data_IF_747668113861
#
_entry.id   IF_747668113861
#
_cell.length_a   1.000
_cell.length_b   1.000
_cell.length_c   1.000
_cell.angle_alpha   90.00
_cell.angle_beta   90.00
_cell.angle_gamma   90.00
#
_symmetry.space_group_name_H-M   'P 1'
#
loop_
_entity.id
_entity.type
_entity.pdbx_description
1 polymer ?
#
# COMPACT_ATOMS: atom_id res chain seq x y z
N UNK A 1 -0.36 -9.21 -31.36
CA UNK A 1 -0.97 -9.37 -29.79
C UNK A 1 0.22 -9.09 -28.87
N UNK A 2 1.20 -10.09 -28.82
CA UNK A 2 2.33 -9.72 -28.15
C UNK A 2 2.80 -7.93 -27.75
N UNK A 3 3.36 -7.08 -29.38
CA UNK A 3 4.06 -5.65 -29.05
C UNK A 3 2.72 -4.71 -28.56
N UNK A 4 1.39 -4.89 -28.24
CA UNK A 4 1.34 -4.40 -27.78
C UNK A 4 0.91 -4.41 -25.95
N UNK A 5 0.85 -5.54 -25.72
CA UNK A 5 1.36 -5.85 -24.21
C UNK A 5 2.45 -4.91 -23.96
N UNK A 6 3.57 -5.57 -24.67
CA UNK A 6 4.85 -5.02 -24.16
C UNK A 6 4.99 -3.50 -24.40
N UNK A 7 4.21 -2.75 -25.46
CA UNK A 7 4.30 -1.01 -25.52
C UNK A 7 3.38 -0.49 -23.72
N UNK A 8 2.52 -1.23 -23.76
CA UNK A 8 1.28 -0.63 -22.29
C UNK A 8 2.46 -0.94 -21.39
N UNK A 9 3.01 -1.84 -21.08
CA UNK A 9 3.91 -2.44 -19.88
C UNK A 9 5.65 -0.91 -19.82
N UNK A 10 5.58 -0.94 -21.14
CA UNK A 10 6.74 0.11 -21.24
C UNK A 10 6.04 1.56 -20.80
N UNK A 11 4.82 1.53 -21.50
CA UNK A 11 4.32 3.05 -20.92
C UNK A 11 3.68 3.24 -19.35
N UNK A 12 3.74 1.98 -18.70
CA UNK A 12 3.39 2.57 -17.41
C UNK A 12 4.71 2.61 -16.48
N UNK A 13 5.81 1.88 -17.05
CA UNK A 13 7.03 1.72 -16.43
C UNK A 13 7.70 3.40 -16.59
N UNK A 14 7.11 3.98 -17.88
CA UNK A 14 7.66 5.33 -17.87
C UNK A 14 7.59 5.79 -17.53
N UNK A 15 5.76 6.03 -17.42
CA UNK A 15 4.87 7.25 -16.83
C UNK A 15 5.40 7.10 -15.18
N UNK A 16 4.96 5.85 -14.81
CA UNK A 16 5.45 5.50 -13.05
C UNK A 16 6.53 6.43 -13.12
N UNK A 17 8.01 5.75 -13.82
CA UNK A 17 9.39 6.74 -13.53
C UNK A 17 9.19 7.65 -13.54
N UNK A 18 8.45 8.56 -14.28
CA UNK A 18 8.52 10.48 -14.02
C UNK A 18 7.80 10.53 -13.38
N UNK A 19 6.23 9.81 -12.60
CA UNK A 19 5.75 10.42 -11.60
C UNK A 19 6.73 10.39 -10.18
N UNK A 20 7.48 9.28 -10.19
CA UNK A 20 8.33 9.56 -9.03
C UNK A 20 9.48 10.82 -9.29
N UNK A 21 10.03 10.79 -10.09
CA UNK A 21 10.44 11.90 -10.53
C UNK A 21 10.14 13.12 -10.57
N UNK A 22 8.65 13.23 -10.67
CA UNK A 22 8.43 14.59 -10.30
C UNK A 22 7.82 14.43 -9.12
N UNK A 23 7.51 13.54 -8.15
CA UNK A 23 7.23 13.73 -6.82
C UNK A 23 8.39 14.21 -6.14
N UNK A 24 9.72 13.36 -6.22
CA UNK A 24 10.93 13.85 -5.84
C UNK A 24 11.08 15.24 -6.37
N UNK A 25 11.01 15.59 -7.27
CA UNK A 25 11.34 17.31 -7.39
C UNK A 25 10.23 17.92 -6.70
N UNK A 26 9.02 17.75 -6.43
CA UNK A 26 8.09 18.71 -5.52
C UNK A 26 7.96 18.32 -4.04
N UNK A 27 8.60 17.18 -4.06
CA UNK A 27 9.01 16.84 -2.25
C UNK A 27 7.52 16.39 -1.97
N UNK A 28 6.66 15.62 -3.05
CA UNK A 28 5.57 15.22 -1.99
C UNK A 28 5.45 13.70 -2.34
N UNK A 29 4.72 13.50 -1.39
CA UNK A 29 4.90 11.62 -1.01
C UNK A 29 4.24 10.80 -2.86
N UNK A 30 5.42 9.89 -3.64
CA UNK A 30 5.02 9.65 -4.52
C UNK A 30 3.55 9.07 -5.07
N UNK A 31 2.91 8.20 -3.94
CA UNK A 31 1.67 7.69 -4.91
C UNK A 31 0.71 8.49 -4.69
N UNK A 32 0.73 9.98 -4.68
CA UNK A 32 -0.23 10.96 -5.40
C UNK A 32 -0.32 11.14 -6.66
N UNK A 33 1.20 12.07 -7.31
CA UNK A 33 1.09 11.67 -8.78
C UNK A 33 1.34 10.16 -9.52
N UNK A 34 1.18 9.13 -8.89
CA UNK A 34 1.27 7.97 -9.21
C UNK A 34 -0.75 7.52 -9.37
N UNK A 35 -1.13 7.83 -8.38
CA UNK A 35 -2.98 7.70 -8.38
C UNK A 35 -3.28 9.01 -8.89
N UNK A 36 -2.94 10.09 -9.62
CA UNK A 36 -3.12 11.39 -10.72
C UNK A 36 -3.34 11.09 -12.04
N UNK A 37 -1.94 10.04 -12.17
CA UNK A 37 -1.55 9.91 -13.94
C UNK A 37 -2.14 8.43 -14.12
N UNK A 38 -2.39 7.61 -12.82
CA UNK A 38 -3.36 6.35 -13.20
C UNK A 38 -4.85 6.93 -13.70
N UNK A 39 -5.56 7.79 -12.53
CA UNK A 39 -6.61 8.50 -12.90
C UNK A 39 -7.39 8.76 -13.83
N UNK A 40 -6.27 9.86 -14.40
CA UNK A 40 -6.83 10.74 -15.33
C UNK A 40 -6.00 9.70 -16.97
N UNK A 41 -5.29 8.92 -16.53
CA UNK A 41 -4.84 7.81 -18.40
C UNK A 41 -6.09 6.44 -18.14
N UNK A 42 -6.35 6.84 -16.71
CA UNK A 42 -7.95 5.36 -16.98
C UNK A 42 -9.47 6.06 -17.32
N UNK A 43 -10.37 6.28 -16.05
CA UNK A 43 -11.38 6.63 -16.09
C UNK A 43 -11.59 7.93 -17.07
N UNK A 44 -10.42 9.26 -17.43
CA UNK A 44 -10.90 10.40 -17.44
C UNK A 44 -10.56 10.67 -19.20
N UNK A 45 -9.91 9.74 -19.22
CA UNK A 45 -9.03 9.75 -20.70
C UNK A 45 -9.22 8.94 -21.64
N UNK A 46 -9.53 7.61 -20.50
CA UNK A 46 -9.99 6.37 -21.54
C UNK A 46 -8.50 5.96 -22.48
N UNK A 47 -7.40 6.44 -21.87
CA UNK A 47 -6.16 5.76 -22.80
C UNK A 47 -5.62 4.69 -22.28
N UNK A 48 -5.86 4.15 -21.09
CA UNK A 48 -5.03 3.22 -20.79
C UNK A 48 -5.96 1.73 -20.18
N UNK A 49 -6.06 0.51 -20.30
CA UNK A 49 -6.93 -0.11 -20.19
C UNK A 49 -6.12 -1.35 -20.12
N UNK A 50 -5.04 -1.75 -18.45
CA UNK A 50 -4.39 -2.61 -18.52
C UNK A 50 -4.92 -4.23 -17.92
N UNK A 51 -6.42 -4.06 -17.75
CA UNK A 51 -7.04 -5.55 -17.52
C UNK A 51 -7.27 -5.74 -19.12
N UNK A 52 -8.22 -4.93 -19.69
CA UNK A 52 -8.19 -5.48 -20.78
C UNK A 52 -7.26 -5.90 -22.34
N UNK A 53 -5.87 -4.99 -22.00
CA UNK A 53 -5.29 -5.39 -23.40
C UNK A 53 -3.89 -6.25 -22.73
N UNK A 54 -3.82 -6.33 -20.91
CA UNK A 54 -2.96 -7.46 -20.69
C UNK A 54 -3.35 -8.90 -20.29
N UNK A 55 -4.52 -8.68 -20.12
CA UNK A 55 -5.38 -10.43 -20.39
C UNK A 55 -5.52 -11.00 -19.14
N UNK A 56 -4.88 -12.13 -19.62
CA UNK A 56 -4.05 -13.63 -18.47
C UNK A 56 -3.05 -12.67 -17.64
N UNK A 57 -1.89 -11.90 -18.38
CA UNK A 57 -1.21 -11.68 -17.67
C UNK A 57 -1.10 -10.12 -16.82
N UNK A 58 -2.54 -9.99 -16.86
CA UNK A 58 -2.71 -8.52 -15.31
C UNK A 58 -2.61 -9.20 -14.22
N UNK A 59 -3.30 -10.03 -13.45
CA UNK A 59 -3.27 -10.74 -12.45
C UNK A 59 -1.95 -10.76 -11.92
N UNK A 60 -1.19 -12.03 -12.75
CA UNK A 60 -0.06 -12.29 -12.54
C UNK A 60 1.35 -11.54 -12.16
N UNK A 61 1.39 -10.60 -13.17
CA UNK A 61 2.22 -9.27 -12.76
C UNK A 61 1.82 -8.19 -11.70
N UNK A 62 0.55 -7.96 -11.25
CA UNK A 62 -0.31 -6.97 -9.60
C UNK A 62 0.48 -8.13 -8.60
N UNK A 63 0.51 -10.15 -8.73
CA UNK A 63 0.59 -10.56 -7.57
C UNK A 63 2.42 -10.41 -7.63
N UNK A 64 3.17 -10.94 -8.34
CA UNK A 64 4.50 -10.72 -9.18
C UNK A 64 4.87 -9.68 -7.79
N UNK A 65 4.23 -8.61 -8.46
CA UNK A 65 4.74 -6.73 -8.05
C UNK A 65 4.50 -6.60 -6.50
N UNK A 66 3.24 -7.07 -6.12
CA UNK A 66 2.96 -6.84 -4.97
C UNK A 66 3.90 -7.99 -3.58
N UNK A 67 4.37 -9.15 -4.15
CA UNK A 67 5.05 -9.93 -3.23
C UNK A 67 6.20 -9.94 -3.47
N UNK A 68 7.24 -9.13 -4.76
CA UNK A 68 8.55 -8.70 -4.58
C UNK A 68 8.30 -7.38 -3.67
N UNK A 69 7.73 -6.33 -3.67
CA UNK A 69 7.37 -4.71 -2.59
C UNK A 69 7.37 -5.51 -1.10
N UNK A 70 6.71 -6.56 -1.20
CA UNK A 70 6.18 -6.90 0.24
C UNK A 70 7.56 -7.64 0.99
N UNK A 71 8.34 -8.29 -0.03
CA UNK A 71 9.33 -9.15 0.20
C UNK A 71 10.65 -8.35 0.36
N UNK A 72 10.66 -7.49 -0.61
CA UNK A 72 11.89 -6.17 -0.22
C UNK A 72 11.48 -5.05 1.29
N UNK A 73 9.89 -5.09 1.24
CA UNK A 73 10.13 -4.24 2.96
C UNK A 73 10.94 -5.13 3.80
N UNK A 74 10.39 -6.51 4.00
CA UNK A 74 10.82 -7.57 4.92
C UNK A 74 12.34 -7.53 5.16
N UNK A 75 12.72 -7.59 3.83
CA UNK A 75 14.45 -7.58 4.19
C UNK A 75 15.15 -6.43 4.69
N UNK A 76 14.04 -5.62 5.11
CA UNK A 76 14.83 -4.16 5.63
C UNK A 76 14.68 -4.32 6.86
N UNK A 77 13.73 -4.99 7.69
CA UNK A 77 13.88 -5.43 8.96
C UNK A 77 14.61 -5.68 9.57
N UNK A 78 15.08 -5.18 10.49
CA UNK A 78 17.00 -5.85 11.77
C UNK A 78 15.87 -6.53 12.95
N UNK A 79 16.08 -7.74 12.98
CA UNK A 79 15.93 -8.59 14.70
C UNK A 79 16.40 -7.42 16.26
N UNK A 80 17.59 -6.96 15.36
CA UNK A 80 18.16 -6.40 16.89
C UNK A 80 17.28 -4.99 17.29
N UNK A 81 16.87 -4.36 16.06
CA UNK A 81 15.95 -3.27 16.10
C UNK A 81 14.39 -3.39 17.52
N UNK A 82 13.62 -4.53 16.85
CA UNK A 82 12.26 -4.66 17.47
C UNK A 82 12.79 -4.84 18.64
N UNK A 83 13.62 -5.81 19.36
CA UNK A 83 13.62 -6.92 20.45
C UNK A 83 13.52 -5.56 21.71
N UNK A 84 13.81 -4.47 21.56
CA UNK A 84 13.65 -3.66 22.72
C UNK A 84 11.91 -3.05 22.88
N UNK A 85 11.51 -3.52 21.35
CA UNK A 85 9.72 -2.82 21.01
C UNK A 85 9.07 -3.50 20.77
N UNK A 86 9.48 -4.99 20.75
CA UNK A 86 8.58 -5.94 20.12
C UNK A 86 7.03 -6.33 21.22
N UNK A 87 7.20 -6.14 22.48
CA UNK A 87 5.85 -5.69 23.32
C UNK A 87 4.92 -5.29 22.30
N UNK A 88 5.21 -3.41 22.16
CA UNK A 88 4.77 -2.51 21.39
C UNK A 88 3.98 -2.85 20.86
N UNK A 89 5.09 -3.62 19.65
CA UNK A 89 4.59 -3.73 18.08
C UNK A 89 3.20 -4.72 18.22
N UNK A 90 3.78 -6.30 19.17
CA UNK A 90 2.83 -7.17 19.19
C UNK A 90 1.39 -6.54 19.44
N UNK A 91 1.41 -5.92 20.66
CA UNK A 91 0.24 -4.76 20.63
C UNK A 91 -0.57 -4.26 19.53
N UNK A 92 0.30 -3.57 19.00
CA UNK A 92 -0.50 -2.93 17.95
C UNK A 92 -0.76 -3.35 17.00
N UNK A 93 -0.34 -4.83 16.36
CA UNK A 93 -0.25 -5.90 15.40
C UNK A 93 -1.94 -6.63 15.51
N UNK A 94 -2.07 -6.50 17.20
CA UNK A 94 -3.04 -7.70 18.13
C UNK A 94 -4.20 -6.42 18.47
N UNK A 95 -4.44 -5.69 19.42
CA UNK A 95 -5.20 -5.16 20.27
C UNK A 95 -5.53 -3.83 19.43
N UNK A 96 -4.10 -2.70 18.62
CA UNK A 96 -4.61 -1.55 17.58
C UNK A 96 -5.15 -2.30 16.48
N UNK A 97 -4.46 -2.88 15.86
CA UNK A 97 -5.43 -4.08 14.83
C UNK A 97 -7.21 -3.80 14.49
N UNK A 98 -7.44 -4.66 15.87
CA UNK A 98 -8.39 -5.20 16.41
C UNK A 98 -9.73 -3.89 16.63
N UNK A 99 -8.74 -2.78 17.15
CA UNK A 99 -9.78 -1.86 17.67
C UNK A 99 -9.77 -0.97 16.36
N UNK A 100 -9.12 -0.97 15.41
CA UNK A 100 -9.22 -0.49 14.29
C UNK A 100 -10.29 -0.90 13.35
N UNK A 101 -9.87 -2.11 13.30
CA UNK A 101 -11.15 -2.88 12.39
C UNK A 101 -12.42 -2.25 12.98
N UNK A 102 -12.94 -2.92 13.97
CA UNK A 102 -14.47 -2.77 14.30
C UNK A 102 -14.63 -1.28 15.09
N UNK A 103 -13.35 -0.65 14.62
CA UNK A 103 -14.08 0.69 15.21
C UNK A 103 -14.20 1.60 13.57
N UNK A 104 -13.67 1.25 12.55
CA UNK A 104 -13.99 1.40 11.24
C UNK A 104 -15.19 0.77 10.75
N UNK A 105 -15.23 -0.34 11.05
CA UNK A 105 -16.51 -0.91 10.42
C UNK A 105 -17.62 -0.58 11.33
N UNK A 106 -17.39 -0.03 12.25
CA UNK A 106 -18.72 0.76 13.29
C UNK A 106 -18.89 1.86 12.73
N UNK A 107 -18.01 2.77 12.29
CA UNK A 107 -17.98 4.08 12.03
C UNK A 107 -18.59 4.33 10.36
N UNK A 108 -17.79 2.83 9.40
CA UNK A 108 -19.14 2.80 8.60
C UNK A 108 -19.97 2.44 8.05
N UNK A 109 -20.41 1.55 9.21
CA UNK A 109 -22.36 1.01 9.57
C UNK A 109 -23.07 2.62 10.16
N UNK A 110 -22.27 3.64 10.55
CA UNK A 110 -23.43 4.67 11.09
C UNK A 110 -23.27 5.81 10.38
N UNK A 111 -22.44 5.85 9.75
CA UNK A 111 -21.80 7.20 9.17
C UNK A 111 -21.97 7.19 7.44
N UNK A 112 -21.99 6.14 7.28
CA UNK A 112 -22.30 5.58 5.61
C UNK A 112 -23.54 4.31 5.52
N UNK A 113 -24.16 4.10 6.50
CA UNK A 113 -25.21 3.29 6.51
C UNK A 113 -24.95 1.81 5.55
N UNK A 114 -24.06 1.43 5.85
CA UNK A 114 -23.74 0.29 5.26
C UNK A 114 -23.99 -0.83 5.93
N UNK A 115 -24.20 -2.00 4.98
CA UNK A 115 -24.37 -3.16 5.31
C UNK A 115 -23.17 -3.88 6.52
N UNK A 116 -23.42 -4.63 7.62
CA UNK A 116 -22.77 -5.39 8.25
C UNK A 116 -20.91 -5.92 7.39
N UNK A 117 -21.38 -6.88 6.54
CA UNK A 117 -20.58 -7.78 5.44
C UNK A 117 -19.68 -6.54 4.97
N UNK A 118 -20.48 -5.69 3.80
CA UNK A 118 -19.72 -4.51 3.79
C UNK A 118 -18.79 -3.56 4.66
N UNK A 119 -19.59 -3.21 6.27
CA UNK A 119 -18.57 -2.46 7.01
C UNK A 119 -17.58 -2.94 7.76
N UNK A 120 -16.86 -4.27 7.82
CA UNK A 120 -16.34 -5.15 8.16
C UNK A 120 -15.41 -5.26 7.38
N UNK A 121 -15.59 -6.03 6.16
CA UNK A 121 -15.18 -5.57 5.16
C UNK A 121 -14.08 -4.46 4.41
N UNK A 122 -14.62 -3.47 4.59
CA UNK A 122 -14.26 -2.09 4.58
C UNK A 122 -13.40 -1.65 5.50
N UNK A 123 -13.82 -2.10 6.87
CA UNK A 123 -12.83 -2.08 8.19
C UNK A 123 -11.55 -2.60 7.58
N UNK A 124 -11.60 -4.16 7.78
CA UNK A 124 -10.38 -5.15 6.89
C UNK A 124 -9.34 -4.10 5.96
N UNK A 125 -9.74 -3.57 5.16
CA UNK A 125 -9.50 -2.70 4.00
C UNK A 125 -8.50 -1.95 4.84
N UNK A 126 -8.94 -1.28 5.59
CA UNK A 126 -8.57 0.34 6.13
C UNK A 126 -7.22 -0.17 7.00
N UNK A 127 -7.79 -1.12 7.89
CA UNK A 127 -6.65 -1.65 9.05
C UNK A 127 -5.07 -1.66 8.80
N UNK A 128 -4.91 -1.45 7.15
CA UNK A 128 -3.77 -2.22 6.34
C UNK A 128 -3.04 -0.81 6.79
N UNK A 129 -1.70 -0.94 6.41
CA UNK A 129 -0.61 0.26 6.50
C UNK A 129 0.46 -0.28 5.59
N UNK A 130 0.47 0.14 4.19
CA UNK A 130 1.36 -0.35 3.46
C UNK A 130 2.83 0.66 4.08
N UNK A 131 4.34 -0.37 3.83
CA UNK A 131 5.39 0.49 3.75
C UNK A 131 5.93 1.07 2.75
N UNK A 132 5.09 1.15 1.79
CA UNK A 132 5.41 2.43 0.54
C UNK A 132 4.68 3.85 0.72
N UNK A 133 3.94 3.67 1.75
CA UNK A 133 3.60 5.11 2.71
C UNK A 133 4.54 5.19 3.94
N UNK A 134 4.53 4.37 4.55
CA UNK A 134 5.42 4.76 6.15
C UNK A 134 6.97 4.74 5.43
N UNK A 135 7.43 4.25 4.75
CA UNK A 135 9.30 4.20 4.75
C UNK A 135 9.63 5.84 3.94
N UNK A 136 8.57 6.33 3.46
CA UNK A 136 8.96 8.02 3.21
C UNK A 136 8.35 9.24 4.24
N UNK A 137 7.30 8.80 4.66
CA UNK A 137 6.72 9.65 5.65
C UNK A 137 8.29 9.50 7.18
N UNK A 138 8.76 8.24 7.48
CA UNK A 138 10.01 8.31 8.22
C UNK A 138 11.39 9.04 8.25
N UNK A 139 10.95 8.93 7.06
CA UNK A 139 12.15 10.09 5.95
C UNK A 139 12.18 11.07 6.29
N UNK A 140 11.41 11.91 5.98
CA UNK A 140 10.73 13.26 5.84
C UNK A 140 10.27 13.82 7.69
N UNK A 141 9.96 13.43 8.18
CA UNK A 141 9.41 13.71 10.15
C UNK A 141 10.62 13.50 10.81
N UNK A 142 11.64 11.87 10.47
CA UNK A 142 12.25 11.44 11.12
C UNK A 142 12.45 11.44 12.80
N UNK A 143 11.43 11.09 13.47
CA UNK A 143 11.08 10.47 14.62
C UNK A 143 12.33 9.92 15.20
N UNK A 144 12.28 9.41 16.53
CA UNK A 144 13.27 8.76 17.25
C UNK A 144 13.62 7.27 16.81
N UNK A 145 14.51 6.99 17.48
CA UNK A 145 14.74 5.15 16.54
C UNK A 145 13.84 4.58 17.31
N UNK A 146 13.22 4.46 18.24
CA UNK A 146 12.48 3.36 18.81
C UNK A 146 11.15 3.63 18.08
N UNK A 147 10.91 5.01 17.78
CA UNK A 147 9.56 5.31 16.78
C UNK A 147 9.25 4.45 15.60
N UNK A 148 10.32 4.98 14.72
CA UNK A 148 10.52 4.54 13.40
C UNK A 148 10.71 3.16 13.36
N UNK A 149 11.56 2.49 14.31
CA UNK A 149 11.52 1.07 14.77
C UNK A 149 10.41 0.18 14.44
N UNK A 150 9.69 1.01 15.19
CA UNK A 150 8.33 0.36 15.74
C UNK A 150 6.91 0.40 14.36
N UNK A 151 6.92 1.49 13.73
CA UNK A 151 6.26 2.13 12.74
C UNK A 151 6.49 1.10 11.06
N UNK A 152 7.77 1.56 11.14
CA UNK A 152 8.47 0.29 10.21
C UNK A 152 8.02 -1.38 10.34
N UNK A 153 8.04 -1.99 11.93
CA UNK A 153 7.83 -3.17 12.04
C UNK A 153 6.12 -3.47 11.54
N UNK A 154 5.75 -2.68 12.28
CA UNK A 154 4.31 -2.66 12.45
C UNK A 154 3.53 -2.12 10.37
N UNK A 155 4.05 -1.77 10.11
CA UNK A 155 3.59 -1.55 8.65
C UNK A 155 4.20 -2.49 7.79
N UNK A 156 5.09 -2.98 7.77
CA UNK A 156 5.63 -4.10 6.89
C UNK A 156 4.86 -5.51 7.06
N UNK A 157 4.40 -5.82 9.09
CA UNK A 157 3.89 -7.11 9.39
C UNK A 157 2.31 -6.64 8.92
N UNK A 158 1.64 -5.55 9.27
CA UNK A 158 0.31 -5.57 8.96
C UNK A 158 -0.19 -5.96 7.45
N UNK A 159 0.78 -5.35 6.47
CA UNK A 159 0.47 -5.32 5.12
C UNK A 159 -0.07 -6.69 4.54
N UNK A 160 0.72 -7.91 5.18
CA UNK A 160 0.03 -9.33 4.49
C UNK A 160 -0.49 -9.79 5.51
N UNK A 161 -0.88 -9.76 6.59
CA UNK A 161 -2.34 -9.72 7.43
C UNK A 161 -3.55 -9.38 6.64
N UNK A 162 -3.73 -7.81 6.60
CA UNK A 162 -4.72 -7.65 6.30
C UNK A 162 -4.70 -8.28 4.82
N UNK A 163 -4.15 -8.29 3.60
CA UNK A 163 -4.62 -8.98 2.40
C UNK A 163 -5.10 -10.35 2.48
N UNK A 164 -4.47 -11.23 3.63
CA UNK A 164 -5.17 -12.55 4.33
C UNK A 164 -6.56 -12.52 4.75
N UNK A 165 -7.10 -11.26 5.12
CA UNK A 165 -8.05 -10.97 6.15
C UNK A 165 -9.83 -10.93 5.46
#
# INVERSE_FOLDING_TARGET
MEHNELLIIAAVLATGSFCQWLAWRVKIPAILPLLAAGFLAGPVFDLLHPQKEMGALYFPIISLSVAVILFEGALTLTWREVRSVASTVRNLLILGALVTWIGSAVAARYLLALPWDLSLLFGALIIVTGPTVIAPLLRNVRPTANISSILRWEGIIIDPIGASA
#
